data_IF_808791270064
#
_entry.id   IF_808791270064
#
_cell.length_a   1.000
_cell.length_b   1.000
_cell.length_c   1.000
_cell.angle_alpha   90.00
_cell.angle_beta   90.00
_cell.angle_gamma   90.00
#
_symmetry.space_group_name_H-M   'P 1'
#
loop_
_entity.id
_entity.type
_entity.pdbx_description
1 polymer ?
#
# COMPACT_ATOMS: atom_id res chain seq x y z
N UNK A 1 -16.43 7.67 11.34
CA UNK A 1 -14.75 6.98 11.52
C UNK A 1 -14.48 6.51 10.23
N UNK A 2 -12.91 6.61 9.98
CA UNK A 2 -12.22 6.15 8.89
C UNK A 2 -11.66 5.28 8.87
N UNK A 3 -10.80 4.84 7.95
CA UNK A 3 -10.41 3.79 7.69
C UNK A 3 -9.21 3.98 6.30
N UNK A 4 -8.36 2.71 6.63
CA UNK A 4 -7.29 3.03 5.73
C UNK A 4 -7.06 1.34 5.03
N UNK A 5 -7.14 1.66 3.66
CA UNK A 5 -7.07 0.42 2.83
C UNK A 5 -6.04 0.55 1.60
N UNK A 6 -6.08 -0.53 1.37
CA UNK A 6 -5.25 -0.67 0.11
C UNK A 6 -5.96 -1.78 -1.37
N UNK A 7 -4.88 -1.57 -2.47
CA UNK A 7 -5.55 -2.36 -3.40
C UNK A 7 -4.09 -2.63 -4.47
N UNK A 8 -3.57 -3.91 -4.56
CA UNK A 8 -2.72 -4.08 -5.88
C UNK A 8 -2.98 -4.66 -6.67
N UNK A 9 -2.38 -4.08 -8.15
CA UNK A 9 -2.96 -4.61 -9.30
C UNK A 9 -1.49 -4.85 -9.77
N UNK A 10 -1.16 -6.21 -10.39
CA UNK A 10 -0.01 -6.32 -10.91
C UNK A 10 -0.31 -6.43 -12.52
N UNK A 11 0.32 -5.60 -12.88
CA UNK A 11 -0.14 -4.52 -14.45
C UNK A 11 0.44 -5.49 -15.62
N UNK A 12 1.59 -6.28 -15.48
CA UNK A 12 2.59 -6.71 -15.95
C UNK A 12 1.73 -8.19 -16.48
N UNK A 13 0.70 -8.80 -15.80
CA UNK A 13 -0.18 -10.12 -15.61
C UNK A 13 -1.30 -9.43 -15.69
N UNK A 14 -1.68 -8.23 -15.56
CA UNK A 14 -3.10 -7.89 -15.95
C UNK A 14 -4.23 -8.11 -15.01
N UNK A 15 -3.61 -8.91 -13.57
CA UNK A 15 -4.27 -9.21 -12.80
C UNK A 15 -4.05 -8.96 -11.15
N UNK A 16 -5.17 -8.68 -10.36
CA UNK A 16 -4.76 -8.10 -9.26
C UNK A 16 -3.67 -9.19 -8.49
N UNK A 17 -2.89 -8.70 -7.65
CA UNK A 17 -1.62 -9.10 -7.00
C UNK A 17 -2.08 -9.91 -5.78
N UNK A 18 -1.83 -11.23 -5.81
CA UNK A 18 -2.69 -11.57 -4.45
C UNK A 18 -1.21 -12.47 -3.78
N UNK A 19 -1.32 -12.55 -2.67
CA UNK A 19 -0.09 -13.17 -1.70
C UNK A 19 1.30 -12.57 -1.44
N UNK A 20 0.49 -10.87 -1.90
CA UNK A 20 1.64 -9.64 -1.64
C UNK A 20 1.80 -9.37 -0.48
N UNK A 21 3.59 -9.44 0.15
CA UNK A 21 3.37 -9.06 2.09
C UNK A 21 3.12 -7.54 1.83
N UNK A 22 2.67 -6.82 2.73
CA UNK A 22 2.73 -5.44 3.21
C UNK A 22 2.91 -5.02 4.48
N UNK A 23 3.95 -4.42 4.70
CA UNK A 23 3.90 -4.10 6.25
C UNK A 23 3.34 -3.09 6.50
N UNK A 24 3.34 -2.16 7.55
CA UNK A 24 2.26 -1.11 7.84
C UNK A 24 3.23 -0.37 9.09
N UNK A 25 3.84 0.90 9.13
CA UNK A 25 4.66 1.40 9.78
C UNK A 25 4.04 3.00 9.99
N UNK A 26 4.34 2.92 11.53
CA UNK A 26 3.70 4.46 12.12
C UNK A 26 4.96 5.27 12.30
N UNK A 27 5.35 6.89 11.78
CA UNK A 27 6.58 7.38 12.47
C UNK A 27 6.22 7.95 13.67
N UNK A 28 6.87 7.55 14.33
CA UNK A 28 7.05 7.82 16.01
C UNK A 28 8.05 8.38 16.64
N UNK A 29 8.33 9.62 16.93
CA UNK A 29 9.40 10.43 17.27
C UNK A 29 10.91 10.14 16.40
N UNK A 30 10.15 10.53 15.01
CA UNK A 30 11.12 9.91 14.06
C UNK A 30 12.21 8.82 13.86
N UNK A 31 10.78 8.01 14.05
CA UNK A 31 11.19 6.36 14.34
C UNK A 31 10.26 5.66 13.61
N UNK A 32 10.44 4.40 12.30
CA UNK A 32 9.61 3.76 12.02
C UNK A 32 9.11 2.95 13.34
N UNK A 33 7.72 2.84 13.19
CA UNK A 33 7.30 1.73 14.07
C UNK A 33 6.53 0.81 13.40
N UNK A 34 7.21 -0.39 13.16
CA UNK A 34 5.94 -1.24 13.17
C UNK A 34 4.93 -1.65 13.49
N UNK A 35 3.49 -1.48 12.98
CA UNK A 35 2.30 -1.56 13.10
C UNK A 35 1.70 -3.03 12.88
N UNK A 36 1.36 -3.84 11.54
CA UNK A 36 1.32 -4.98 11.39
C UNK A 36 1.79 -5.20 10.11
N UNK A 37 1.85 -6.79 9.93
CA UNK A 37 2.30 -7.52 8.34
C UNK A 37 0.85 -7.70 7.79
N UNK A 38 1.19 -7.80 7.00
CA UNK A 38 -0.56 -8.79 6.12
C UNK A 38 0.01 -8.99 4.26
N UNK A 39 -1.02 -9.70 4.18
CA UNK A 39 -0.83 -10.64 2.90
C UNK A 39 -1.57 -10.49 2.31
N UNK A 40 -2.07 -9.73 0.65
CA UNK A 40 -3.32 -9.51 0.01
C UNK A 40 -3.86 -10.16 0.33
N UNK A 41 -5.14 -10.51 -0.20
CA UNK A 41 -5.86 -12.04 -0.69
C UNK A 41 -5.85 -11.48 -2.05
N UNK A 42 -6.56 -13.03 -3.24
CA UNK A 42 -6.83 -13.28 -4.13
C UNK A 42 -7.14 -11.79 -5.42
N UNK A 43 -7.74 -10.65 -4.78
CA UNK A 43 -8.46 -9.71 -5.41
C UNK A 43 -7.27 -8.76 -4.88
N UNK A 44 -5.87 -8.67 -4.88
CA UNK A 44 -4.86 -7.68 -4.58
C UNK A 44 -5.18 -7.03 -3.12
N UNK A 45 -6.62 -7.03 -2.41
CA UNK A 45 -6.90 -6.29 -1.11
C UNK A 45 -6.65 -7.31 -0.32
N UNK A 46 -6.92 -6.37 1.32
CA UNK A 46 -7.19 -7.01 2.28
C UNK A 46 -8.09 -7.31 2.64
N UNK A 47 -8.35 -8.34 3.42
CA UNK A 47 -9.57 -8.97 4.06
C UNK A 47 -10.27 -8.31 4.92
N UNK A 48 -9.46 -7.59 5.73
CA UNK A 48 -9.58 -6.34 6.71
C UNK A 48 -9.01 -4.68 6.18
N UNK A 49 -9.57 -3.77 6.89
CA UNK A 49 -8.93 -2.72 6.48
C UNK A 49 -7.80 -2.74 7.82
N UNK A 50 -6.45 -1.77 6.67
CA UNK A 50 -5.22 -2.04 7.49
C UNK A 50 -5.08 -1.23 8.64
N UNK A 51 -6.29 -0.31 8.79
CA UNK A 51 -6.02 0.71 10.13
C UNK A 51 -7.75 1.07 9.78
N UNK A 52 -8.52 0.82 11.00
CA UNK A 52 -9.94 1.45 11.49
C UNK A 52 -10.04 1.62 13.26
N UNK A 53 -11.56 1.94 13.49
CA UNK A 53 -11.39 2.41 14.70
C UNK A 53 -10.33 3.17 15.33
N UNK A 54 -10.81 2.47 16.33
CA UNK A 54 -9.39 3.31 17.82
C UNK A 54 -8.12 2.99 17.39
N UNK A 55 -7.89 2.28 16.12
CA UNK A 55 -6.58 2.34 15.91
C UNK A 55 -5.93 3.27 14.55
N UNK A 56 -7.04 3.59 14.30
CA UNK A 56 -6.74 4.82 12.94
C UNK A 56 -6.80 5.88 13.38
N UNK A 57 -5.66 6.77 13.78
CA UNK A 57 -5.43 8.01 13.90
C UNK A 57 -4.28 8.88 13.08
N UNK A 58 -4.67 10.23 13.12
CA UNK A 58 -3.69 11.16 12.01
C UNK A 58 -2.44 10.49 12.50
N UNK A 59 -1.53 10.95 11.83
CA UNK A 59 0.49 10.91 11.53
C UNK A 59 0.68 10.54 10.23
N UNK A 60 1.89 10.22 10.14
CA UNK A 60 2.68 10.01 9.35
C UNK A 60 3.02 8.38 9.33
N UNK A 61 3.06 7.65 7.86
CA UNK A 61 2.75 6.36 7.91
C UNK A 61 3.39 5.74 6.66
N UNK A 62 3.91 4.58 6.97
CA UNK A 62 4.51 4.22 5.82
C UNK A 62 3.95 2.89 5.31
N UNK A 63 3.62 1.99 4.01
CA UNK A 63 3.34 1.12 3.70
C UNK A 63 4.88 0.47 2.57
N UNK A 64 4.85 -0.70 3.19
CA UNK A 64 6.42 -1.63 2.47
C UNK A 64 5.84 -2.77 2.18
N UNK A 65 5.81 -2.65 0.42
CA UNK A 65 5.19 -3.84 -0.46
C UNK A 65 6.24 -4.34 -0.72
N UNK A 66 6.08 -5.96 -0.51
CA UNK A 66 7.72 -6.70 -0.88
C UNK A 66 7.32 -7.18 -2.32
N UNK A 67 7.81 -6.01 -3.12
CA UNK A 67 7.30 -6.90 -4.25
C UNK A 67 8.39 -7.38 -4.88
N UNK A 68 9.63 -7.27 -4.98
CA UNK A 68 10.60 -8.17 -5.43
C UNK A 68 9.96 -10.22 -5.38
N UNK A 69 9.80 -10.11 -3.91
CA UNK A 69 9.55 -11.37 -3.37
C UNK A 69 8.18 -11.72 -4.12
N UNK A 70 7.21 -10.92 -4.46
CA UNK A 70 5.89 -11.50 -5.04
C UNK A 70 6.02 -11.70 -6.89
N UNK A 71 6.43 -10.61 -7.26
CA UNK A 71 7.15 -10.90 -8.53
C UNK A 71 7.68 -12.38 -9.08
N UNK A 72 8.83 -12.75 -8.22
CA UNK A 72 9.35 -13.98 -8.12
C UNK A 72 8.81 -15.21 -7.88
N UNK A 73 8.21 -15.15 -6.85
CA UNK A 73 6.99 -16.05 -6.49
C UNK A 73 5.87 -16.29 -7.64
N UNK A 74 5.86 -15.35 -8.63
CA UNK A 74 4.90 -15.42 -9.74
C UNK A 74 5.65 -16.06 -11.18
N UNK A 75 6.87 -16.19 -10.90
CA UNK A 75 7.88 -16.82 -11.94
C UNK A 75 8.39 -15.68 -12.69
N UNK A 76 8.41 -14.34 -12.18
CA UNK A 76 9.50 -13.59 -13.19
C UNK A 76 10.13 -13.63 -13.13
N UNK A 77 11.09 -13.74 -13.98
CA UNK A 77 12.86 -13.92 -14.39
C UNK A 77 13.17 -12.47 -13.72
N UNK A 78 13.42 -12.09 -12.78
CA UNK A 78 14.47 -11.15 -11.93
C UNK A 78 16.20 -11.52 -11.78
N UNK A 79 16.84 -9.96 -11.91
CA UNK A 79 18.26 -10.45 -11.62
C UNK A 79 18.33 -10.60 -10.16
N UNK A 80 19.31 -10.96 -9.99
CA UNK A 80 20.16 -11.29 -8.11
C UNK A 80 19.51 -10.23 -7.48
N UNK A 81 19.55 -8.97 -8.16
CA UNK A 81 19.67 -7.22 -7.62
C UNK A 81 18.62 -7.18 -8.65
N UNK A 82 17.31 -7.29 -8.13
CA UNK A 82 16.13 -6.69 -9.04
C UNK A 82 15.79 -5.26 -9.04
N UNK A 83 15.44 -4.53 -9.76
CA UNK A 83 15.29 -3.13 -10.08
C UNK A 83 14.14 -2.62 -8.58
N UNK A 84 13.50 -3.33 -8.86
CA UNK A 84 12.26 -2.77 -7.90
C UNK A 84 12.25 -4.31 -6.54
N UNK A 85 12.96 -3.76 -4.96
CA UNK A 85 13.01 -4.46 -4.41
C UNK A 85 11.88 -4.46 -3.69
N UNK A 86 12.14 -3.33 -2.97
CA UNK A 86 10.62 -3.48 -1.68
C UNK A 86 9.59 -1.71 -2.69
N UNK A 87 8.58 -1.38 -2.61
CA UNK A 87 8.05 -0.35 -2.96
C UNK A 87 7.24 0.50 -1.52
N UNK A 88 8.04 1.46 -1.30
CA UNK A 88 7.85 1.90 -0.28
C UNK A 88 7.28 3.55 -0.15
N UNK A 89 5.43 3.39 0.00
CA UNK A 89 5.12 4.53 0.20
C UNK A 89 4.78 5.13 1.26
N UNK A 90 5.21 6.56 1.78
CA UNK A 90 5.28 6.84 2.73
C UNK A 90 4.26 8.25 2.54
N UNK A 91 3.01 8.24 3.43
CA UNK A 91 1.99 9.03 3.45
C UNK A 91 1.24 9.60 4.83
N UNK A 92 0.91 10.51 4.82
CA UNK A 92 0.23 11.31 6.26
C UNK A 92 -1.35 10.81 6.08
N UNK A 93 -2.07 10.67 7.08
CA UNK A 93 -3.53 10.79 7.87
C UNK A 93 -3.78 12.11 8.14
N UNK A 94 -4.07 12.97 7.92
CA UNK A 94 -4.65 14.15 8.00
C UNK A 94 -5.72 14.10 8.99
N UNK A 95 -6.79 13.70 8.29
CA UNK A 95 -8.28 13.71 9.27
C UNK A 95 -8.83 12.15 9.53
N UNK A 96 -8.27 11.80 10.47
CA UNK A 96 -8.53 10.23 11.10
C UNK A 96 -10.35 9.74 10.37
N UNK A 97 -11.13 11.09 10.17
CA UNK A 97 -12.72 10.68 9.77
C UNK A 97 -12.71 10.12 8.95
N UNK A 98 -12.01 10.80 7.68
CA UNK A 98 -11.83 10.27 6.49
C UNK A 98 -11.22 8.83 6.07
N UNK A 99 -11.78 8.09 5.16
CA UNK A 99 -11.24 7.10 4.40
C UNK A 99 -10.23 7.22 3.24
N UNK A 100 -9.13 6.81 3.93
CA UNK A 100 -8.22 6.86 2.78
C UNK A 100 -7.64 5.07 1.94
N UNK A 101 -7.74 5.39 0.91
CA UNK A 101 -7.09 4.48 0.09
C UNK A 101 -5.99 4.71 -0.68
N UNK A 102 -4.78 3.93 -0.80
CA UNK A 102 -3.48 3.81 -1.38
C UNK A 102 -3.43 2.49 -2.09
N UNK A 103 -4.03 2.84 -3.03
CA UNK A 103 -3.96 1.49 -4.67
C UNK A 103 -2.28 1.53 -4.95
N UNK A 104 -1.98 0.48 -5.57
CA UNK A 104 -0.58 0.04 -6.12
C UNK A 104 -0.91 -0.39 -7.50
N UNK A 105 -0.06 0.28 -8.16
CA UNK A 105 -0.22 -0.47 -10.13
C UNK A 105 1.60 -0.92 -9.90
N UNK A 106 1.55 -1.93 -9.91
CA UNK A 106 3.23 -3.08 -9.85
C UNK A 106 3.55 -3.45 -11.22
N UNK A 107 4.92 -3.14 -11.97
CA UNK A 107 5.36 -4.10 -12.80
C UNK A 107 6.70 -4.47 -12.04
N UNK A 108 7.64 -5.18 -12.40
CA UNK A 108 9.24 -5.39 -12.41
C UNK A 108 9.91 -3.92 -12.13
N UNK A 109 9.66 -3.31 -12.93
CA UNK A 109 10.09 -2.06 -13.57
C UNK A 109 9.41 -0.56 -12.99
N UNK A 110 8.44 -1.03 -12.44
CA UNK A 110 7.65 0.24 -12.36
C UNK A 110 6.50 0.07 -11.45
N UNK A 111 5.84 1.24 -10.76
CA UNK A 111 4.77 1.38 -10.04
C UNK A 111 4.05 3.22 -10.10
N UNK A 112 2.73 2.84 -9.85
CA UNK A 112 2.85 3.92 -9.82
C UNK A 112 1.44 3.72 -8.65
N UNK A 113 1.28 5.68 -7.77
CA UNK A 113 0.09 4.83 -7.03
C UNK A 113 -0.46 6.48 -6.62
N UNK A 114 -1.91 6.56 -5.87
CA UNK A 114 -2.37 8.14 -5.65
C UNK A 114 -3.28 7.37 -4.37
N UNK A 115 -3.73 8.53 -4.03
CA UNK A 115 -4.20 8.52 -2.77
C UNK A 115 -5.60 9.46 -2.84
N UNK A 116 -6.41 8.17 -2.15
CA UNK A 116 -8.04 8.77 -2.45
C UNK A 116 -8.48 9.18 -1.19
N UNK A 117 -9.64 10.49 -1.07
CA UNK A 117 -10.47 10.64 0.17
C UNK A 117 -12.07 10.39 -0.51
N UNK A 118 -12.69 9.66 0.24
CA UNK A 118 -13.98 9.44 -0.13
C UNK A 118 -14.86 10.82 0.05
N UNK A 119 -14.70 11.61 0.84
CA UNK A 119 -15.34 13.26 1.20
C UNK A 119 -14.36 14.72 0.65
N UNK A 120 -13.18 14.47 0.34
CA UNK A 120 -12.60 15.48 -0.14
C UNK A 120 -13.18 15.92 -1.82
N UNK A 121 -13.37 16.76 -1.93
CA UNK A 121 -13.35 17.25 -3.17
C UNK A 121 -12.38 18.10 -3.48
N UNK A 122 -11.54 17.17 -4.76
CA UNK A 122 -10.29 17.92 -4.73
C UNK A 122 -10.23 19.31 -5.85
N UNK A 123 -10.05 20.37 -5.22
CA UNK A 123 -10.36 21.49 -6.48
C UNK A 123 -9.63 20.93 -7.96
N UNK A 124 -10.57 21.09 -8.94
CA UNK A 124 -10.48 20.77 -10.36
C UNK A 124 -9.23 21.44 -10.75
N UNK A 125 -8.37 21.48 -10.85
CA UNK A 125 -7.04 22.32 -11.38
C UNK A 125 -7.09 21.99 -12.86
N UNK A 126 -8.11 22.37 -13.55
CA UNK A 126 -7.92 22.50 -14.97
C UNK A 126 -6.48 22.72 -15.01
#
# INVERSE_FOLDING_TARGET
MGRLTTHVLDTARGMPAGNLSIDLYKLVDNSDQKIKSVLTNNDGRCDEPLLEGSSFDSGKYKLVFHAASYLKEKGELLPQTPFLDEVVIAFGIDDAEQHYHVPLLLSAYGYSTSVSYTHLTLPTKA
#
